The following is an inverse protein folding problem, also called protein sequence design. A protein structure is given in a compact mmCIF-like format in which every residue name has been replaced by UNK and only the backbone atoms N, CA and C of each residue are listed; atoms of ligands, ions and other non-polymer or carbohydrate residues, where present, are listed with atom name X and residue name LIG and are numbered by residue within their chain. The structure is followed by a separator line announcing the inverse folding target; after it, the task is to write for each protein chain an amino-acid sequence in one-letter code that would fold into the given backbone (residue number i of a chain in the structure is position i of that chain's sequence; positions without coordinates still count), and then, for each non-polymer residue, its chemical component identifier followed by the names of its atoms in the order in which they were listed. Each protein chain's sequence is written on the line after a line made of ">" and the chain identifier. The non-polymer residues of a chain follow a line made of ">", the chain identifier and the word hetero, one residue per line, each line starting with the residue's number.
data_IF_205888472454
#
_entry.id   IF_205888472454
#
_cell.length_a   1.000
_cell.length_b   1.000
_cell.length_c   1.000
_cell.angle_alpha   90.00
_cell.angle_beta   90.00
_cell.angle_gamma   90.00
#
_symmetry.space_group_name_H-M   'P 1'
#
loop_
_entity.id
_entity.type
_entity.pdbx_description
1 polymer ?
#
# COMPACT_ATOMS: atom_id res chain seq x y z
N UNK A 1 31.32 4.06 -29.64
CA UNK A 1 31.93 3.07 -28.53
C UNK A 1 31.34 2.21 -27.78
N UNK A 2 30.03 2.68 -27.86
CA UNK A 2 28.65 1.97 -27.28
C UNK A 2 28.71 0.58 -28.16
N UNK A 3 28.55 0.92 -29.67
CA UNK A 3 28.32 -0.29 -30.55
C UNK A 3 28.76 -1.56 -30.19
N UNK A 4 30.39 -1.70 -29.73
CA UNK A 4 30.85 -2.71 -29.64
C UNK A 4 30.30 -3.95 -28.05
N UNK A 5 30.06 -2.19 -27.27
CA UNK A 5 29.33 -3.34 -25.94
C UNK A 5 27.60 -3.79 -26.23
N UNK A 6 27.02 -3.11 -27.09
CA UNK A 6 25.75 -3.57 -27.76
C UNK A 6 25.47 -5.16 -28.48
N UNK A 7 27.06 -5.29 -29.23
CA UNK A 7 27.09 -6.39 -29.90
C UNK A 7 27.09 -7.80 -28.86
N UNK A 8 27.96 -7.16 -27.78
CA UNK A 8 28.61 -8.17 -26.62
C UNK A 8 27.45 -8.82 -26.14
N UNK A 9 26.35 -7.79 -26.15
CA UNK A 9 24.78 -8.71 -25.53
C UNK A 9 24.62 -9.49 -25.91
N UNK A 10 24.77 -10.17 -26.73
CA UNK A 10 23.94 -11.26 -27.63
C UNK A 10 25.58 -12.67 -27.53
N UNK A 11 26.04 -12.32 -27.08
CA UNK A 11 27.45 -12.83 -27.02
C UNK A 11 27.06 -14.77 -26.31
N UNK A 12 27.41 -15.40 -26.51
CA UNK A 12 26.94 -16.98 -25.95
C UNK A 12 27.61 -17.15 -24.68
N UNK A 13 28.36 -16.66 -24.51
CA UNK A 13 29.19 -15.97 -23.15
C UNK A 13 28.62 -15.73 -22.27
N UNK A 14 27.80 -15.73 -21.09
CA UNK A 14 27.01 -15.22 -20.22
C UNK A 14 28.14 -14.17 -19.32
N UNK A 15 29.25 -14.82 -19.04
CA UNK A 15 30.33 -13.77 -18.68
C UNK A 15 30.27 -12.16 -19.37
N UNK A 16 30.53 -12.35 -20.15
CA UNK A 16 31.01 -11.34 -21.55
C UNK A 16 29.65 -10.46 -21.82
N UNK A 17 28.32 -11.09 -21.49
CA UNK A 17 26.73 -10.55 -21.51
C UNK A 17 26.89 -9.53 -20.55
N UNK A 18 27.22 -10.28 -19.29
CA UNK A 18 27.70 -9.22 -18.01
C UNK A 18 28.31 -8.44 -17.80
N UNK A 19 29.55 -8.34 -18.51
CA UNK A 19 30.81 -7.24 -18.91
C UNK A 19 29.95 -6.42 -19.14
N UNK A 20 28.99 -6.73 -20.24
CA UNK A 20 28.59 -5.51 -21.32
C UNK A 20 27.33 -4.60 -20.44
N UNK A 21 26.58 -5.61 -19.47
CA UNK A 21 25.44 -4.77 -19.13
C UNK A 21 26.15 -3.68 -18.13
N UNK A 22 27.15 -4.47 -17.33
CA UNK A 22 27.74 -3.28 -16.45
C UNK A 22 27.99 -1.69 -16.78
N UNK A 23 29.44 -2.26 -18.25
CA UNK A 23 29.97 -1.43 -19.14
C UNK A 23 28.96 -0.13 -19.72
N UNK A 24 27.84 -0.63 -20.19
CA UNK A 24 26.57 0.27 -20.76
C UNK A 24 26.04 0.74 -19.78
N UNK A 25 25.98 0.02 -18.53
CA UNK A 25 25.16 0.86 -17.12
C UNK A 25 26.55 1.83 -17.05
N UNK A 26 27.52 1.64 -16.48
CA UNK A 26 28.41 2.70 -16.02
C UNK A 26 28.59 3.82 -17.20
N UNK A 27 28.80 3.69 -18.37
CA UNK A 27 28.79 4.74 -19.56
C UNK A 27 27.45 5.93 -19.42
N UNK A 28 26.74 5.73 -18.98
CA UNK A 28 25.51 6.85 -18.20
C UNK A 28 24.74 7.38 -19.92
N UNK A 29 25.07 6.56 -21.14
CA UNK A 29 24.40 7.13 -21.81
C UNK A 29 22.67 6.34 -21.98
N UNK A 30 21.88 7.34 -22.54
CA UNK A 30 20.69 7.18 -22.65
C UNK A 30 20.23 6.34 -24.03
N UNK A 31 21.26 6.44 -25.05
CA UNK A 31 21.35 5.79 -25.94
C UNK A 31 21.13 3.81 -25.55
N UNK A 32 21.50 3.41 -24.62
CA UNK A 32 21.37 2.26 -24.19
C UNK A 32 20.77 1.66 -23.40
N UNK A 33 19.70 2.60 -23.08
CA UNK A 33 18.34 1.79 -22.42
C UNK A 33 17.23 1.54 -23.33
N UNK A 34 17.13 1.31 -24.57
CA UNK A 34 16.62 0.18 -25.31
C UNK A 34 17.16 -1.00 -25.57
N UNK A 35 18.23 -1.27 -25.80
CA UNK A 35 19.21 -2.36 -25.57
C UNK A 35 18.86 -2.91 -24.19
N UNK A 36 19.01 -2.40 -23.18
CA UNK A 36 18.92 -3.21 -21.66
C UNK A 36 17.60 -3.53 -21.66
N UNK A 37 16.54 -2.71 -22.15
CA UNK A 37 15.47 -2.78 -22.33
C UNK A 37 15.07 -4.35 -22.74
N UNK A 38 15.91 -4.73 -23.58
CA UNK A 38 15.40 -6.59 -24.49
C UNK A 38 16.01 -7.20 -23.59
N UNK A 39 17.40 -7.29 -23.04
CA UNK A 39 18.11 -8.02 -22.12
C UNK A 39 16.88 -8.39 -21.29
N UNK A 40 16.78 -7.34 -20.14
CA UNK A 40 15.78 -7.43 -19.29
C UNK A 40 14.43 -8.48 -19.66
N UNK A 41 13.82 -8.62 -20.99
CA UNK A 41 12.84 -9.01 -21.04
C UNK A 41 13.24 -10.86 -21.96
N UNK A 42 14.79 -10.75 -22.57
CA UNK A 42 14.42 -11.50 -23.75
C UNK A 42 16.09 -12.32 -22.90
N UNK A 43 16.45 -12.21 -22.37
CA UNK A 43 17.87 -12.96 -21.62
C UNK A 43 17.53 -14.46 -20.65
N UNK A 44 17.95 -15.14 -21.43
CA UNK A 44 17.64 -16.98 -20.71
C UNK A 44 18.41 -16.79 -18.76
N UNK A 45 19.21 -15.76 -18.65
CA UNK A 45 19.59 -16.01 -17.57
C UNK A 45 18.55 -14.91 -16.21
N UNK A 46 18.09 -15.15 -15.54
CA UNK A 46 17.18 -14.40 -14.65
C UNK A 46 18.63 -13.47 -13.92
N UNK A 47 19.74 -13.36 -13.48
CA UNK A 47 20.61 -12.79 -13.04
C UNK A 47 20.74 -11.47 -14.13
N UNK A 48 20.94 -11.78 -15.31
CA UNK A 48 21.42 -10.61 -16.28
C UNK A 48 20.02 -9.69 -16.30
N UNK A 49 19.12 -10.53 -16.09
CA UNK A 49 17.81 -9.49 -16.72
C UNK A 49 17.53 -8.66 -15.43
N UNK A 50 17.90 -9.17 -14.08
CA UNK A 50 17.48 -8.12 -13.04
C UNK A 50 19.28 -7.16 -13.39
N UNK A 51 20.43 -7.55 -13.48
CA UNK A 51 21.28 -6.53 -13.85
C UNK A 51 21.11 -5.39 -14.61
N UNK A 52 20.14 -5.73 -15.66
CA UNK A 52 19.70 -4.88 -16.86
C UNK A 52 19.29 -3.72 -16.65
N UNK A 53 17.90 -4.38 -15.76
CA UNK A 53 17.06 -3.83 -14.97
C UNK A 53 17.43 -2.56 -13.91
N UNK A 54 18.39 -2.77 -13.46
CA UNK A 54 19.15 -2.47 -12.61
C UNK A 54 20.15 -1.14 -13.27
N UNK A 55 21.16 -1.79 -14.51
CA UNK A 55 21.51 -0.67 -15.60
C UNK A 55 20.84 0.42 -15.88
N UNK A 56 19.68 0.10 -16.08
CA UNK A 56 18.74 0.71 -17.09
C UNK A 56 18.04 2.32 -15.92
N UNK A 57 18.01 1.52 -14.56
CA UNK A 57 17.64 2.59 -13.74
C UNK A 57 18.90 3.42 -13.13
N UNK A 58 20.04 3.01 -13.14
CA UNK A 58 21.20 3.53 -12.78
C UNK A 58 21.18 4.72 -13.69
N UNK A 59 21.18 4.56 -15.21
CA UNK A 59 20.97 5.45 -16.44
C UNK A 59 20.40 6.78 -16.23
N UNK A 60 18.98 6.38 -15.77
CA UNK A 60 17.81 7.33 -16.05
C UNK A 60 18.09 8.64 -13.98
N UNK A 61 18.49 7.84 -13.34
CA UNK A 61 19.01 8.38 -12.28
C UNK A 61 20.09 9.42 -12.52
N UNK A 62 21.19 9.03 -13.28
CA UNK A 62 22.36 10.22 -13.04
C UNK A 62 21.94 11.18 -14.25
N UNK A 63 20.57 11.10 -15.39
CA UNK A 63 20.58 11.96 -16.39
C UNK A 63 19.24 12.68 -16.05
N UNK A 64 18.25 12.99 -14.73
CA UNK A 64 18.01 13.48 -14.13
C UNK A 64 16.38 13.41 -14.72
N UNK A 65 16.23 12.13 -15.26
CA UNK A 65 14.83 11.67 -15.89
C UNK A 65 14.05 11.01 -15.04
N UNK A 66 12.98 11.56 -14.06
CA UNK A 66 12.10 11.42 -12.80
C UNK A 66 10.62 11.25 -13.89
N UNK A 67 10.22 9.99 -14.10
CA UNK A 67 9.06 9.66 -14.14
C UNK A 67 8.94 8.13 -14.77
N UNK A 68 8.60 7.03 -13.78
CA UNK A 68 7.66 5.69 -14.59
C UNK A 68 7.71 5.43 -15.83
N UNK A 69 7.93 4.36 -15.76
CA UNK A 69 7.33 3.03 -16.40
C UNK A 69 8.05 1.60 -16.56
N UNK A 70 7.65 0.74 -15.80
CA UNK A 70 7.70 -0.89 -16.15
C UNK A 70 6.38 -1.29 -15.44
N UNK A 71 5.57 -1.99 -16.20
CA UNK A 71 4.54 -2.65 -15.58
C UNK A 71 4.96 -4.22 -14.51
N UNK A 72 4.43 -4.40 -13.80
CA UNK A 72 4.06 -5.66 -12.90
C UNK A 72 3.90 -6.81 -13.53
N UNK A 73 4.19 -7.74 -13.67
CA UNK A 73 3.72 -8.78 -13.92
C UNK A 73 4.50 -10.24 -13.02
N UNK A 74 4.21 -10.93 -12.07
CA UNK A 74 3.88 -12.22 -11.92
C UNK A 74 5.32 -12.66 -10.86
N UNK A 75 5.56 -12.66 -10.19
CA UNK A 75 6.40 -14.02 -9.32
C UNK A 75 5.14 -14.65 -8.18
N UNK A 76 5.40 -16.57 -8.64
CA UNK A 76 4.36 -16.93 -8.22
C UNK A 76 5.35 -17.44 -6.80
N UNK A 77 4.50 -17.77 -5.74
CA UNK A 77 4.90 -18.54 -4.72
C UNK A 77 6.09 -19.31 -4.60
N UNK A 78 6.80 -19.59 -3.52
CA UNK A 78 7.97 -20.36 -3.11
C UNK A 78 7.24 -22.10 -2.55
N UNK A 79 8.03 -22.73 -2.96
CA UNK A 79 7.27 -24.21 -2.52
C UNK A 79 8.00 -24.49 -1.19
N UNK A 80 6.79 -24.96 -0.25
CA UNK A 80 7.44 -26.14 0.76
C UNK A 80 8.61 -26.31 1.49
N UNK A 81 8.80 -26.18 2.79
CA UNK A 81 10.35 -26.53 3.15
C UNK A 81 10.00 -27.50 3.26
N UNK A 82 10.53 -28.98 2.86
CA UNK A 82 10.61 -29.97 3.55
C UNK A 82 11.63 -30.39 4.43
N UNK A 83 11.34 -31.16 5.24
CA UNK A 83 12.69 -31.55 6.10
C UNK A 83 12.98 -32.67 5.37
N UNK A 84 15.06 -32.53 6.26
CA UNK A 84 15.68 -33.55 5.27
C UNK A 84 14.89 -35.59 5.80
N UNK A 85 14.98 -35.95 5.11
CA UNK A 85 14.48 -37.68 4.80
C UNK A 85 16.00 -38.04 5.64
N UNK A 86 16.09 -38.97 6.28
CA UNK A 86 17.11 -39.98 6.99
C UNK A 86 17.33 -41.37 6.02
N UNK A 87 18.72 -41.57 5.94
CA UNK A 87 19.28 -42.92 5.77
C UNK A 87 18.67 -43.70 4.37
N UNK A 88 19.70 -43.76 3.83
CA UNK A 88 20.26 -45.07 2.64
C UNK A 88 21.00 -45.65 3.89
N UNK A 89 19.83 -46.97 3.64
CA UNK A 89 20.86 -48.44 4.33
C UNK A 89 21.21 -49.18 2.97
N UNK A 90 22.23 -50.31 3.53
CA UNK A 90 22.59 -51.05 2.00
C UNK A 90 21.79 -52.00 1.96
N UNK A 91 21.72 -52.91 0.89
CA UNK A 91 21.28 -53.80 1.00
C UNK A 91 21.20 -55.61 1.93
N UNK A 92 21.92 -55.09 2.76
CA UNK A 92 21.73 -56.33 3.96
C UNK A 92 21.28 -55.74 5.73
N UNK A 93 21.36 -54.72 5.53
CA UNK A 93 20.09 -53.85 6.72
C UNK A 93 21.18 -53.63 7.80
N UNK A 94 22.08 -53.27 7.48
CA UNK A 94 23.33 -52.68 8.51
C UNK A 94 23.99 -51.27 8.44
N UNK A 95 24.13 -50.29 9.50
CA UNK A 95 24.15 -49.27 9.78
C UNK A 95 26.15 -49.20 9.56
N UNK A 96 26.98 -48.50 8.58
CA UNK A 96 27.93 -48.10 8.79
C UNK A 96 28.16 -47.06 9.60
N UNK A 97 29.09 -47.60 10.53
CA UNK A 97 29.72 -47.22 11.79
C UNK A 97 31.41 -45.94 11.19
N UNK A 98 31.35 -45.37 11.03
CA UNK A 98 32.38 -44.73 10.20
C UNK A 98 33.49 -44.12 11.72
N UNK A 99 34.30 -45.54 11.88
CA UNK A 99 35.34 -45.06 12.83
C UNK A 99 36.51 -44.26 12.38
N UNK A 100 36.17 -42.83 13.08
CA UNK A 100 37.10 -41.58 12.60
C UNK A 100 38.43 -41.95 13.67
N UNK A 101 39.57 -42.47 13.10
CA UNK A 101 40.67 -42.27 13.25
C UNK A 101 41.13 -41.02 14.05
N UNK A 102 41.77 -40.78 15.40
CA UNK A 102 41.92 -39.53 15.70
C UNK A 102 43.06 -39.21 15.43
N UNK A 103 43.25 -37.89 14.69
CA UNK A 103 44.37 -37.00 14.24
C UNK A 103 44.98 -36.57 15.48
N UNK A 104 46.62 -36.49 15.64
CA UNK A 104 47.29 -36.21 16.40
C UNK A 104 46.82 -34.34 16.48
N UNK A 105 47.54 -33.91 17.74
CA UNK A 105 46.53 -32.39 17.77
C UNK A 105 47.94 -31.75 17.27
N UNK A 106 47.29 -31.14 15.70
CA UNK A 106 48.13 -29.93 15.78
C UNK A 106 47.52 -28.82 16.21
N UNK A 107 48.24 -28.25 17.46
CA UNK A 107 48.20 -27.26 18.06
C UNK A 107 47.37 -26.16 17.01
N UNK A 108 45.98 -26.45 17.55
CA UNK A 108 44.81 -25.80 17.26
C UNK A 108 45.64 -23.97 18.04
N UNK A 109 45.96 -23.27 16.67
CA UNK A 109 45.87 -21.92 16.81
C UNK A 109 44.76 -21.14 17.39
N UNK A 110 45.50 -20.33 18.16
CA UNK A 110 44.14 -20.23 19.45
C UNK A 110 43.46 -18.62 18.15
N UNK A 111 42.42 -18.81 18.04
CA UNK A 111 41.57 -17.79 17.37
C UNK A 111 42.12 -16.36 18.02
N UNK A 112 43.06 -15.67 17.17
CA UNK A 112 43.64 -14.63 17.97
C UNK A 112 42.37 -13.92 18.29
N UNK A 113 42.44 -14.05 19.68
CA UNK A 113 41.40 -12.47 20.70
C UNK A 113 41.41 -11.16 19.39
N UNK A 114 40.93 -10.98 18.99
CA UNK A 114 40.24 -9.57 18.10
C UNK A 114 41.11 -8.53 18.81
N UNK A 115 42.51 -8.51 18.19
CA UNK A 115 43.32 -7.23 19.27
C UNK A 115 42.52 -6.01 18.34
N UNK A 116 41.88 -5.23 19.61
CA UNK A 116 41.79 -3.55 19.29
C UNK A 116 42.63 -3.08 18.18
N UNK A 117 42.36 -2.59 17.34
CA UNK A 117 43.00 -1.49 16.69
C UNK A 117 43.71 -0.61 17.15
N UNK A 118 44.99 -0.92 17.65
CA UNK A 118 46.00 0.57 18.49
C UNK A 118 46.42 1.35 17.12
N UNK A 119 46.23 2.58 17.99
CA UNK A 119 46.63 3.92 17.07
C UNK A 119 48.27 3.78 17.20
N UNK A 120 48.90 4.35 16.20
CA UNK A 120 50.38 4.42 16.00
C UNK A 120 51.13 3.15 15.88
N UNK A 121 49.95 1.88 15.68
CA UNK A 121 50.53 0.21 15.46
C UNK A 121 50.40 -0.01 13.52
N UNK A 122 50.89 -0.69 13.05
CA UNK A 122 50.88 -0.42 11.26
C UNK A 122 50.72 -2.15 11.19
N UNK A 123 49.43 -2.47 10.86
CA UNK A 123 49.05 -3.79 10.19
C UNK A 123 49.53 -4.38 9.07
N UNK A 124 49.89 -5.54 8.91
CA UNK A 124 50.29 -5.81 7.45
C UNK A 124 48.44 -6.29 6.30
N UNK A 125 47.94 -5.01 5.64
CA UNK A 125 46.86 -5.68 4.99
C UNK A 125 47.18 -5.82 3.54
N UNK A 126 46.69 -6.85 2.94
CA UNK A 126 46.54 -6.43 1.13
C UNK A 126 45.73 -6.04 0.88
N UNK A 127 46.45 -5.79 -0.71
CA UNK A 127 46.27 -4.57 -1.32
C UNK A 127 44.23 -3.81 -1.78
N UNK A 128 43.78 -5.62 -2.14
CA UNK A 128 42.56 -5.65 -2.06
C UNK A 128 41.85 -5.69 -0.78
N UNK A 129 42.01 -5.23 0.08
CA UNK A 129 41.71 -5.06 1.38
C UNK A 129 41.70 -3.63 1.88
N UNK A 130 42.50 -3.41 1.46
CA UNK A 130 42.62 -1.64 1.89
C UNK A 130 41.81 -0.84 0.77
N UNK A 131 41.73 -1.24 -0.78
CA UNK A 131 41.07 -0.58 -1.90
C UNK A 131 39.92 -0.69 -1.35
N UNK A 132 39.36 -2.05 -1.05
CA UNK A 132 37.75 -1.95 -0.42
C UNK A 132 36.94 -1.17 0.88
N UNK A 133 38.27 -1.05 1.53
CA UNK A 133 38.04 -0.41 3.14
C UNK A 133 37.83 0.88 2.50
N UNK A 134 39.00 1.76 1.70
CA UNK A 134 38.75 2.93 1.19
C UNK A 134 37.36 3.04 0.35
N UNK A 135 36.72 2.15 -0.41
CA UNK A 135 36.10 2.46 -0.86
C UNK A 135 34.24 2.44 0.47
N UNK A 136 34.95 1.62 1.43
CA UNK A 136 33.42 1.52 2.37
C UNK A 136 33.97 3.01 3.26
N UNK A 137 34.84 3.67 3.04
CA UNK A 137 34.98 5.37 3.70
C UNK A 137 33.86 6.18 3.09
N UNK A 138 34.46 5.83 1.17
CA UNK A 138 33.41 6.30 0.27
C UNK A 138 32.00 6.13 0.31
N UNK A 139 31.71 5.21 0.83
CA UNK A 139 30.48 4.74 1.06
C UNK A 139 29.53 5.82 2.47
N UNK A 140 30.32 5.58 3.18
CA UNK A 140 30.16 5.78 4.30
C UNK A 140 29.98 7.59 4.50
N UNK A 141 31.17 7.73 3.64
CA UNK A 141 31.03 9.63 3.42
C UNK A 141 29.29 9.86 3.12
N UNK A 142 29.06 8.92 1.64
CA UNK A 142 28.16 9.15 1.18
C UNK A 142 26.33 9.30 1.96
N UNK A 143 26.76 8.25 2.55
CA UNK A 143 25.71 8.27 3.81
C UNK A 143 25.62 9.05 4.54
N UNK A 144 26.43 10.01 5.23
CA UNK A 144 26.39 11.13 6.41
C UNK A 144 25.99 12.10 5.55
N UNK A 145 26.14 12.55 3.90
CA UNK A 145 26.37 13.74 2.82
C UNK A 145 24.54 13.09 3.11
N UNK A 146 23.92 12.28 3.16
CA UNK A 146 22.23 11.75 3.20
C UNK A 146 21.80 11.56 4.65
N UNK A 147 22.12 12.22 5.18
CA UNK A 147 22.23 12.16 7.27
C UNK A 147 21.55 10.81 7.38
N UNK A 148 22.59 9.40 6.65
CA UNK A 148 22.29 8.31 7.25
C UNK A 148 23.42 7.58 8.02
N UNK A 149 23.63 8.17 9.26
CA UNK A 149 24.50 8.15 10.10
C UNK A 149 24.90 7.08 10.64
N UNK A 150 23.60 6.47 10.81
CA UNK A 150 23.58 4.95 11.47
C UNK A 150 24.29 4.35 10.06
N UNK A 151 24.42 3.93 8.52
CA UNK A 151 24.32 3.57 7.91
C UNK A 151 26.02 3.95 7.94
N UNK A 152 26.64 4.92 7.63
CA UNK A 152 27.72 5.55 7.75
C UNK A 152 28.64 4.72 8.80
N UNK A 153 27.79 4.79 9.48
CA UNK A 153 28.64 4.09 11.07
C UNK A 153 28.96 2.72 10.81
N UNK A 154 28.13 2.14 10.38
CA UNK A 154 28.32 1.05 9.88
C UNK A 154 29.20 0.55 8.71
N UNK A 155 29.29 1.01 7.94
CA UNK A 155 30.35 1.47 6.96
C UNK A 155 31.63 1.46 7.51
N UNK A 156 32.21 2.70 8.35
CA UNK A 156 32.85 2.58 9.19
C UNK A 156 34.17 1.68 9.93
N UNK A 157 32.75 1.11 10.57
CA UNK A 157 32.72 -0.32 11.62
C UNK A 157 34.31 -1.48 10.52
N UNK A 158 32.84 -1.32 9.17
CA UNK A 158 33.40 -2.58 8.13
C UNK A 158 34.83 -2.00 7.36
N UNK A 159 35.36 -0.85 7.41
CA UNK A 159 36.12 -0.37 6.55
C UNK A 159 37.70 -1.08 7.57
N UNK A 160 37.28 -0.82 9.03
CA UNK A 160 38.23 -0.57 10.15
C UNK A 160 38.46 -2.43 10.25
N UNK A 161 37.91 -2.73 10.09
CA UNK A 161 37.68 -4.33 10.64
C UNK A 161 38.63 -4.92 8.95
N UNK A 162 38.32 -4.23 7.58
CA UNK A 162 39.22 -4.80 6.46
C UNK A 162 40.74 -3.93 6.42
N UNK A 163 40.56 -2.90 6.93
CA UNK A 163 41.84 -2.50 7.16
C UNK A 163 41.97 -1.37 8.05
N UNK A 164 42.54 -2.49 9.69
CA UNK A 164 43.30 -1.56 10.87
C UNK A 164 44.25 -0.45 11.02
N UNK A 165 44.60 -0.26 9.66
CA UNK A 165 45.70 1.20 9.59
C UNK A 165 44.77 2.46 9.35
N UNK A 166 43.77 2.35 8.97
CA UNK A 166 42.66 3.26 9.02
C UNK A 166 42.49 4.28 10.47
N UNK A 167 42.74 3.55 11.42
CA UNK A 167 42.95 4.21 12.93
C UNK A 167 43.82 5.50 12.57
N UNK A 168 45.04 5.32 11.77
CA UNK A 168 45.72 6.49 11.29
C UNK A 168 45.79 7.56 10.42
N UNK A 169 44.64 7.23 9.60
CA UNK A 169 44.39 7.96 8.66
C UNK A 169 43.65 9.22 8.83
N UNK A 170 44.26 10.15 8.55
CA UNK A 170 43.47 11.78 8.60
C UNK A 170 42.13 12.46 8.36
N UNK A 171 42.12 11.24 6.58
CA UNK A 171 40.83 10.89 6.32
C UNK A 171 39.79 10.35 7.04
N UNK A 172 40.11 9.38 7.09
CA UNK A 172 39.01 8.24 7.87
C UNK A 172 38.88 8.72 9.13
N UNK A 173 39.69 9.55 10.02
CA UNK A 173 39.27 10.69 11.20
C UNK A 173 38.38 11.26 11.00
N UNK A 174 38.58 12.17 9.84
CA UNK A 174 37.78 13.85 9.69
C UNK A 174 35.88 12.71 8.97
N UNK A 175 36.02 11.76 8.51
CA UNK A 175 34.72 11.20 8.28
C UNK A 175 34.10 10.67 9.18
N UNK A 176 34.77 10.06 10.24
CA UNK A 176 34.38 9.05 11.60
C UNK A 176 34.11 10.82 12.13
N UNK A 177 34.47 11.32 12.19
CA UNK A 177 34.13 12.95 12.88
C UNK A 177 33.42 13.34 12.16
N UNK A 178 32.52 13.13 11.07
CA UNK A 178 31.38 14.16 10.30
C UNK A 178 30.40 12.95 10.58
N UNK A 179 30.15 11.80 10.77
CA UNK A 179 29.46 10.94 11.46
C UNK A 179 29.16 11.03 12.95
N UNK A 180 30.35 10.89 13.41
CA UNK A 180 29.84 10.93 14.93
C UNK A 180 29.50 11.96 15.43
N UNK A 181 29.98 13.45 14.96
CA UNK A 181 29.88 14.74 15.79
C UNK A 181 31.15 14.61 16.53
N UNK A 182 31.65 13.75 16.55
CA UNK A 182 33.42 14.28 17.69
C UNK A 182 34.55 14.24 16.95
N UNK A 183 35.36 14.60 17.71
CA UNK A 183 36.90 14.76 16.76
C UNK A 183 37.83 13.80 17.26
N UNK A 184 38.66 13.75 15.55
CA UNK A 184 40.08 13.20 16.33
C UNK A 184 39.45 11.70 16.98
N UNK A 185 40.53 11.13 17.97
CA UNK A 185 40.39 10.00 18.63
C UNK A 185 39.26 9.70 19.20
N UNK A 186 38.46 10.34 19.43
CA UNK A 186 36.80 9.85 20.21
C UNK A 186 36.47 9.47 18.87
N UNK A 187 35.65 9.87 18.00
CA UNK A 187 35.26 9.46 16.67
C UNK A 187 35.88 8.03 16.65
N UNK A 188 37.08 7.87 16.57
CA UNK A 188 37.25 6.50 16.37
C UNK A 188 37.16 5.62 17.47
N UNK A 189 37.55 6.13 18.36
CA UNK A 189 37.06 4.92 19.78
C UNK A 189 35.45 5.18 19.45
N UNK A 190 34.75 5.76 19.32
CA UNK A 190 32.96 5.41 19.67
C UNK A 190 32.75 4.48 18.31
N UNK A 191 33.45 4.22 17.12
CA UNK A 191 33.84 2.93 15.72
C UNK A 191 34.24 1.91 16.62
N UNK A 192 35.38 2.02 17.28
CA UNK A 192 36.15 0.46 17.96
C UNK A 192 34.98 -0.02 18.79
N UNK A 193 34.96 0.65 19.71
CA UNK A 193 34.21 0.12 20.91
C UNK A 193 32.79 -0.24 20.51
N UNK A 194 32.52 -1.52 20.78
CA UNK A 194 30.96 -2.29 20.01
C UNK A 194 30.08 -1.45 20.75
N UNK A 195 30.05 -1.02 21.92
CA UNK A 195 28.53 -1.13 22.95
C UNK A 195 28.48 0.42 22.32
N UNK A 196 29.66 1.76 22.22
CA UNK A 196 29.50 3.25 22.07
C UNK A 196 28.71 3.06 20.96
N UNK A 197 28.79 2.37 19.73
CA UNK A 197 28.94 1.71 18.48
C UNK A 197 27.47 1.66 18.15
N UNK A 198 27.09 0.33 19.14
CA UNK A 198 25.58 -0.49 19.25
C UNK A 198 24.76 1.09 19.53
N UNK A 199 25.08 1.76 20.57
CA UNK A 199 24.21 2.79 21.57
C UNK A 199 24.56 3.77 19.94
N UNK A 200 25.26 4.09 19.53
CA UNK A 200 25.08 5.67 18.33
C UNK A 200 24.07 4.96 17.27
N UNK A 201 23.81 3.59 16.89
CA UNK A 201 23.75 3.28 15.57
C UNK A 201 22.09 3.29 16.11
N UNK A 202 21.99 3.52 17.69
CA UNK A 202 20.81 2.99 18.02
C UNK A 202 19.87 4.59 18.02
N UNK A 203 20.93 5.43 18.56
CA UNK A 203 20.10 7.01 18.54
C UNK A 203 20.12 7.40 16.87
N UNK A 204 20.92 7.17 16.10
CA UNK A 204 21.21 7.96 14.75
C UNK A 204 19.77 7.39 14.06
N UNK A 205 19.71 5.79 14.24
CA UNK A 205 18.35 5.76 13.51
C UNK A 205 17.17 6.26 14.17
N UNK A 206 17.20 6.18 15.29
CA UNK A 206 16.01 7.13 16.10
C UNK A 206 15.58 8.68 15.73
N UNK A 207 16.98 9.26 15.53
CA UNK A 207 16.96 10.71 15.44
C UNK A 207 16.80 10.78 13.81
N UNK A 208 17.43 10.01 12.47
CA UNK A 208 16.44 10.04 11.58
C UNK A 208 14.91 9.95 11.32
N UNK A 209 14.36 8.56 12.14
CA UNK A 209 13.07 8.20 12.05
C UNK A 209 12.23 9.97 12.68
N UNK A 210 12.84 10.25 13.42
CA UNK A 210 12.00 11.78 14.11
C UNK A 210 11.78 13.13 13.12
N UNK A 211 13.41 12.88 12.51
CA UNK A 211 13.46 13.60 11.31
C UNK A 211 13.03 13.63 10.02
N UNK A 212 12.20 12.06 9.59
CA UNK A 212 11.45 12.00 8.46
C UNK A 212 10.37 11.88 8.86
N UNK A 213 9.83 11.93 10.77
CA UNK A 213 7.86 12.51 10.90
C UNK A 213 7.96 14.08 10.86
N UNK A 214 9.44 14.83 11.04
CA UNK A 214 9.03 15.97 11.14
C UNK A 214 8.58 16.46 9.74
N UNK A 215 9.90 16.37 9.18
CA UNK A 215 9.73 16.31 7.87
C UNK A 215 8.00 16.42 7.05
N UNK A 216 7.73 15.39 7.22
CA UNK A 216 6.32 14.77 6.57
C UNK A 216 5.57 15.59 7.20
N UNK A 217 5.41 16.14 8.67
CA UNK A 217 4.40 16.64 9.36
C UNK A 217 4.29 18.15 8.69
N UNK A 218 5.44 18.98 8.54
CA UNK A 218 5.54 19.99 8.09
C UNK A 218 4.99 20.10 6.20
N UNK A 219 5.10 19.18 5.83
CA UNK A 219 4.40 19.03 4.20
C UNK A 219 2.81 18.85 4.56
N UNK A 220 2.61 18.07 5.43
CA UNK A 220 1.18 18.13 5.81
C UNK A 220 0.27 19.08 6.37
N UNK A 221 1.24 20.22 7.10
CA UNK A 221 1.20 21.24 7.79
C UNK A 221 0.57 22.53 6.50
N UNK A 222 1.11 22.68 5.53
CA UNK A 222 0.75 23.21 4.11
C UNK A 222 -0.35 22.96 3.60
N UNK A 223 -0.72 22.16 4.13
CA UNK A 223 -2.39 22.22 3.42
C UNK A 223 -3.75 22.75 4.55
N UNK A 224 -3.92 23.71 3.65
CA UNK A 224 -4.86 24.68 4.63
C UNK A 224 -6.29 24.41 4.38
N UNK A 225 -6.91 24.40 5.23
CA UNK A 225 -8.71 24.75 5.33
C UNK A 225 -9.11 24.65 4.24
N UNK A 226 -8.77 25.92 3.80
CA UNK A 226 -9.03 26.36 2.29
C UNK A 226 -9.64 25.66 0.76
N UNK A 227 -8.29 24.74 1.02
CA UNK A 227 -8.54 23.93 -0.06
C UNK A 227 -9.30 22.40 0.49
N UNK A 228 -9.33 22.48 1.68
CA UNK A 228 -10.67 21.19 2.08
C UNK A 228 -11.69 21.68 1.70
N UNK A 229 -12.33 22.93 2.35
CA UNK A 229 -13.68 23.35 1.95
C UNK A 229 -14.30 23.44 0.61
N UNK A 230 -13.21 23.49 -0.39
CA UNK A 230 -13.32 23.38 -2.03
C UNK A 230 -14.18 21.84 -2.29
N UNK A 231 -13.31 20.78 -1.82
CA UNK A 231 -13.59 19.62 -2.13
C UNK A 231 -14.66 19.03 -1.17
N UNK A 232 -15.23 19.72 -0.02
CA UNK A 232 -16.34 19.23 0.64
C UNK A 232 -17.32 19.62 0.15
N UNK A 233 -17.75 21.26 -0.61
CA UNK A 233 -18.71 21.45 -1.17
C UNK A 233 -18.70 20.62 -2.45
N UNK A 234 -17.81 20.15 -3.02
CA UNK A 234 -17.70 19.32 -4.14
C UNK A 234 -18.22 17.88 -3.93
N UNK A 235 -17.71 17.23 -2.77
CA UNK A 235 -18.40 16.31 -2.74
C UNK A 235 -19.88 16.50 -2.11
N UNK A 236 -20.16 17.77 -1.72
CA UNK A 236 -21.75 17.46 -1.27
C UNK A 236 -22.86 17.94 -3.07
N UNK A 237 -22.10 18.57 -4.13
CA UNK A 237 -22.78 18.56 -4.77
C UNK A 237 -22.61 17.50 -5.39
N UNK A 238 -22.30 16.41 -5.71
CA UNK A 238 -21.68 15.53 -6.26
C UNK A 238 -22.61 14.38 -5.84
N UNK A 239 -22.69 14.13 -4.11
CA UNK A 239 -23.83 13.52 -3.77
C UNK A 239 -25.46 13.78 -3.56
N UNK A 240 -25.44 14.97 -4.02
CA UNK A 240 -27.11 15.69 -4.38
C UNK A 240 -27.30 14.97 -5.85
N UNK A 241 -26.26 15.88 -6.67
CA UNK A 241 -26.91 15.50 -8.11
C UNK A 241 -26.68 14.53 -8.70
N UNK A 242 -25.47 13.39 -8.56
CA UNK A 242 -25.74 12.07 -9.19
C UNK A 242 -26.53 11.27 -8.50
N UNK A 243 -27.19 10.90 -7.88
CA UNK A 243 -28.69 10.34 -6.95
C UNK A 243 -29.70 10.56 -7.92
N UNK A 244 -29.80 12.32 -7.91
CA UNK A 244 -31.08 12.75 -8.57
C UNK A 244 -30.94 12.02 -9.75
N UNK A 245 -30.22 12.47 -10.65
CA UNK A 245 -29.89 12.02 -12.14
C UNK A 245 -30.05 11.05 -12.23
N UNK A 246 -29.51 9.82 -11.58
CA UNK A 246 -29.75 8.41 -11.31
C UNK A 246 -30.79 7.57 -11.00
N UNK A 247 -31.29 8.41 -10.19
CA UNK A 247 -33.19 8.00 -9.96
C UNK A 247 -34.03 8.33 -10.87
N UNK A 248 -33.85 9.40 -11.87
CA UNK A 248 -34.67 10.02 -12.77
C UNK A 248 -34.25 9.09 -14.12
N UNK A 249 -33.22 8.49 -14.34
CA UNK A 249 -32.84 7.74 -15.21
C UNK A 249 -33.38 6.42 -15.49
N UNK A 250 -32.96 5.63 -13.62
CA UNK A 250 -33.99 4.47 -12.93
C UNK A 250 -35.26 4.49 -13.09
N UNK A 251 -36.21 6.11 -13.40
CA UNK A 251 -37.73 5.95 -12.99
C UNK A 251 -37.38 6.00 -14.84
N UNK A 252 -37.28 6.64 -15.42
CA UNK A 252 -37.51 6.49 -16.51
C UNK A 252 -37.75 5.20 -17.70
N UNK A 253 -36.35 4.87 -17.51
CA UNK A 253 -36.36 3.71 -17.46
C UNK A 253 -37.11 2.07 -17.40
N UNK A 254 -37.47 2.24 -16.24
CA UNK A 254 -38.67 1.27 -15.74
C UNK A 254 -39.69 1.96 -16.54
N UNK A 255 -40.24 2.78 -16.86
CA UNK A 255 -41.51 3.01 -17.68
C UNK A 255 -41.64 3.04 -18.79
N UNK A 256 -40.13 2.81 -19.33
CA UNK A 256 -40.28 2.61 -20.71
C UNK A 256 -40.60 0.49 -20.97
N UNK A 257 -39.70 0.13 -19.77
CA UNK A 257 -39.68 -1.09 -19.93
C UNK A 257 -40.92 -1.69 -19.85
N UNK A 258 -41.69 -1.31 -18.82
CA UNK A 258 -43.48 -1.34 -18.22
C UNK A 258 -44.14 -0.89 -19.43
N UNK A 259 -44.11 0.11 -20.46
CA UNK A 259 -44.33 0.42 -21.21
C UNK A 259 -44.65 -0.78 -22.87
N UNK A 260 -43.29 -1.28 -22.90
CA UNK A 260 -42.73 -2.69 -23.78
C UNK A 260 -43.62 -3.90 -23.10
N UNK A 261 -43.67 -3.93 -21.90
CA UNK A 261 -44.33 -5.61 -21.13
C UNK A 261 -45.80 -5.15 -21.52
N UNK A 262 -46.82 -4.37 -21.50
CA UNK A 262 -47.68 -4.02 -21.79
C UNK A 262 -48.27 -4.38 -22.93
N UNK A 263 -47.53 -3.61 -24.01
CA UNK A 263 -47.68 -3.78 -25.68
C UNK A 263 -47.43 -5.35 -25.51
N UNK A 264 -46.33 -5.91 -25.40
CA UNK A 264 -46.63 -7.40 -25.36
C UNK A 264 -47.55 -8.14 -24.90
N UNK A 265 -47.88 -7.87 -23.56
CA UNK A 265 -49.43 -8.78 -23.05
C UNK A 265 -50.53 -8.48 -24.20
N UNK A 266 -50.59 -7.09 -24.45
CA UNK A 266 -51.63 -6.89 -25.24
C UNK A 266 -51.38 -7.75 -27.26
N UNK A 267 -50.60 -7.86 -27.40
CA UNK A 267 -50.24 -8.33 -28.66
C UNK A 267 -50.67 -10.17 -28.41
N UNK A 268 -50.56 -10.62 -27.17
CA UNK A 268 -50.46 -12.27 -27.04
C UNK A 268 -48.78 -12.59 -27.26
N UNK A 269 -47.60 -11.91 -27.11
CA UNK A 269 -46.72 -12.22 -27.08
C UNK A 269 -46.21 -12.70 -25.70
N UNK A 270 -47.11 -13.63 -24.84
CA UNK A 270 -47.02 -14.37 -23.06
C UNK A 270 -45.72 -15.03 -23.20
N UNK A 271 -43.96 -13.99 -23.39
CA UNK A 271 -42.94 -14.39 -23.18
C UNK A 271 -42.74 -13.93 -22.15
N UNK A 272 -41.15 -13.72 -21.60
CA UNK A 272 -40.65 -13.65 -20.19
C UNK A 272 -41.78 -12.25 -19.56
N UNK A 273 -42.75 -11.18 -20.49
CA UNK A 273 -42.86 -10.14 -19.74
C UNK A 273 -44.30 -11.12 -18.74
N UNK A 274 -45.23 -11.73 -19.31
CA UNK A 274 -45.84 -12.45 -18.45
C UNK A 274 -45.70 -12.49 -16.62
N UNK A 275 -44.69 -12.91 -16.22
CA UNK A 275 -43.79 -13.21 -15.19
C UNK A 275 -43.99 -11.77 -14.39
N UNK A 276 -43.79 -10.44 -15.25
CA UNK A 276 -43.67 -9.56 -14.38
C UNK A 276 -45.24 -8.58 -14.24
N UNK A 277 -45.83 -9.30 -14.72
CA UNK A 277 -46.58 -8.04 -15.16
C UNK A 277 -47.22 -7.68 -13.71
N UNK A 278 -47.57 -8.72 -12.30
CA UNK A 278 -47.89 -8.29 -11.41
C UNK A 278 -47.07 -7.28 -10.31
N UNK A 279 -46.07 -7.66 -10.34
CA UNK A 279 -44.94 -6.44 -10.34
C UNK A 279 -44.85 -5.10 -10.80
N UNK A 280 -44.88 -5.52 -12.34
CA UNK A 280 -45.07 -3.83 -12.88
C UNK A 280 -46.22 -3.38 -12.61
N UNK A 281 -47.84 -3.44 -12.14
CA UNK A 281 -48.77 -3.05 -12.11
C UNK A 281 -48.46 -2.35 -10.50
N UNK A 282 -47.88 -3.14 -9.55
CA UNK A 282 -47.64 -2.39 -8.29
C UNK A 282 -46.54 -1.14 -8.10
N UNK A 283 -45.29 -1.50 -9.39
CA UNK A 283 -44.46 -0.01 -9.50
C UNK A 283 -44.99 0.84 -10.09
N UNK A 284 -45.86 0.67 -11.14
CA UNK A 284 -46.52 1.96 -11.65
C UNK A 284 -47.55 2.76 -11.33
N UNK A 285 -48.49 1.74 -10.13
CA UNK A 285 -48.72 2.71 -8.67
C UNK A 285 -47.78 3.76 -7.78
N UNK A 286 -46.79 2.56 -7.15
CA UNK A 286 -45.68 3.44 -7.02
C UNK A 286 -44.87 4.69 -7.29
N UNK A 287 -44.96 4.48 -8.43
CA UNK A 287 -43.93 5.67 -9.20
C UNK A 287 -44.19 6.58 -10.39
N UNK A 288 -46.02 6.39 -10.69
CA UNK A 288 -46.35 7.73 -11.13
C UNK A 288 -46.63 8.80 -10.63
N UNK A 289 -46.40 8.47 -9.30
CA UNK A 289 -46.50 10.10 -8.25
C UNK A 289 -45.55 10.82 -7.56
N UNK A 290 -44.20 9.90 -8.66
CA UNK A 290 -42.90 10.80 -7.49
C UNK A 290 -42.46 11.94 -8.59
N UNK A 291 -42.83 13.02 -8.49
CA UNK A 291 -42.67 14.32 -8.83
C UNK A 291 -40.98 14.15 -8.35
N UNK A 292 -40.40 15.43 -9.22
CA UNK A 292 -39.06 15.79 -9.40
C UNK A 292 -38.94 16.42 -7.56
N UNK A 293 -39.40 16.89 -7.20
CA UNK A 293 -39.12 17.39 -5.72
C UNK A 293 -38.93 16.84 -4.60
N UNK A 294 -39.61 15.58 -4.96
CA UNK A 294 -39.41 14.73 -4.05
C UNK A 294 -38.16 13.83 -4.46
N UNK A 295 -37.89 13.51 -4.93
CA UNK A 295 -36.01 13.37 -5.64
C UNK A 295 -35.54 14.29 -5.41
N UNK A 296 -35.46 15.21 -5.44
CA UNK A 296 -34.94 16.41 -4.83
C UNK A 296 -34.79 16.47 -3.11
N UNK A 297 -35.40 16.31 -2.49
CA UNK A 297 -35.57 16.34 -1.04
C UNK A 297 -34.77 15.13 -1.11
N UNK A 298 -34.81 13.43 -1.20
CA UNK A 298 -34.37 12.47 -0.78
C UNK A 298 -32.98 12.34 -1.51
N UNK A 299 -32.22 13.12 -2.23
CA UNK A 299 -30.81 13.06 -2.85
C UNK A 299 -30.43 14.21 -2.25
N UNK A 300 -31.16 15.61 -1.71
CA UNK A 300 -30.33 16.44 -0.69
C UNK A 300 -29.78 15.62 0.68
N UNK A 301 -31.46 14.93 0.72
CA UNK A 301 -31.32 14.47 2.23
C UNK A 301 -29.99 13.17 2.56
N UNK A 302 -29.70 12.27 1.19
CA UNK A 302 -28.70 11.49 1.04
C UNK A 302 -27.21 11.97 1.13
N UNK A 303 -27.08 13.62 0.15
CA UNK A 303 -26.54 14.19 0.19
C UNK A 303 -25.68 14.53 1.57
N UNK A 304 -26.38 15.59 2.11
CA UNK A 304 -26.31 15.42 3.60
C UNK A 304 -25.75 14.26 4.44
N UNK A 305 -26.37 13.28 4.65
CA UNK A 305 -25.83 11.79 5.48
C UNK A 305 -25.03 12.02 4.79
N UNK A 306 -24.38 11.42 3.61
CA UNK A 306 -23.13 10.95 2.97
C UNK A 306 -22.06 11.88 3.44
N UNK A 307 -21.96 13.38 3.37
CA UNK A 307 -21.34 14.38 4.03
C UNK A 307 -20.94 14.12 5.75
N UNK A 308 -21.85 13.61 6.09
CA UNK A 308 -21.67 14.01 7.68
C UNK A 308 -21.23 12.46 7.70
N UNK A 309 -21.43 11.48 7.68
CA UNK A 309 -20.86 9.81 7.34
C UNK A 309 -19.35 10.08 6.90
N UNK A 310 -18.91 10.37 5.97
CA UNK A 310 -17.30 10.93 5.58
C UNK A 310 -16.92 11.47 6.21
N UNK A 311 -17.39 12.66 7.49
CA UNK A 311 -16.64 13.39 7.82
C UNK A 311 -16.58 12.28 9.63
N UNK A 312 -17.24 11.96 9.79
CA UNK A 312 -17.48 10.90 11.38
C UNK A 312 -16.14 9.82 10.99
N UNK A 313 -16.24 9.10 9.76
CA UNK A 313 -15.14 8.45 9.38
C UNK A 313 -13.73 9.11 9.31
N UNK A 314 -13.46 10.15 8.48
CA UNK A 314 -12.06 10.54 8.64
C UNK A 314 -11.69 11.33 10.07
N UNK A 315 -12.96 11.57 11.04
CA UNK A 315 -12.25 12.24 12.42
C UNK A 315 -12.23 10.44 12.87
N UNK A 316 -12.79 9.74 12.88
CA UNK A 316 -12.14 8.00 13.82
C UNK A 316 -10.58 8.05 12.89
N UNK A 317 -10.54 7.84 11.56
CA UNK A 317 -9.58 7.34 10.84
C UNK A 317 -8.58 8.43 11.67
N UNK A 318 -8.50 9.64 11.77
CA UNK A 318 -7.51 10.34 12.34
C UNK A 318 -6.80 10.05 13.80
N UNK A 319 -8.07 9.83 14.60
CA UNK A 319 -7.61 9.19 16.09
C UNK A 319 -7.20 8.02 16.16
N UNK A 320 -7.76 7.14 14.81
CA UNK A 320 -6.88 5.49 14.73
C UNK A 320 -5.36 5.85 14.57
N UNK A 321 -5.20 6.37 13.00
CA UNK A 321 -3.79 6.73 12.73
C UNK A 321 -2.87 7.47 13.92
N UNK A 322 -3.43 8.62 14.20
CA UNK A 322 -2.81 8.63 15.07
C UNK A 322 -2.28 7.96 16.67
N UNK A 323 -3.12 7.06 16.87
CA UNK A 323 -2.60 6.12 18.14
C UNK A 323 -1.77 5.26 17.63
N UNK A 324 -2.04 4.50 16.36
CA UNK A 324 -0.37 3.41 15.43
C UNK A 324 0.84 4.67 15.24
N UNK A 325 0.70 5.58 15.97
CA UNK A 325 2.31 6.54 15.77
C UNK A 325 2.43 7.15 14.65
N UNK A 326 1.00 6.94 13.59
CA UNK A 326 0.97 8.14 12.76
C UNK A 326 1.18 9.61 13.19
N UNK A 327 1.71 10.26 11.68
CA UNK A 327 2.33 11.92 12.23
C UNK A 327 1.42 12.42 10.89
N UNK A 328 0.73 13.29 11.30
CA UNK A 328 -0.31 13.94 10.22
C UNK A 328 -1.03 15.31 10.83
N UNK A 329 -1.74 15.82 9.53
CA UNK A 329 -3.03 16.92 10.23
C UNK A 329 -4.31 16.01 9.85
N UNK A 330 -5.30 16.77 10.32
CA UNK A 330 -6.37 16.29 10.02
C UNK A 330 -7.11 16.87 9.14
N UNK A 331 -6.52 18.34 8.45
CA UNK A 331 -7.25 19.05 7.43
C UNK A 331 -6.58 18.01 6.00
N UNK A 332 -5.03 18.01 6.32
CA UNK A 332 -4.32 17.13 4.95
C UNK A 332 -5.36 16.09 4.77
N UNK A 333 -5.76 15.21 5.98
CA UNK A 333 -6.61 13.90 5.92
C UNK A 333 -8.13 14.20 5.11
N UNK A 334 -8.51 15.26 5.24
CA UNK A 334 -9.97 15.78 4.58
C UNK A 334 -9.84 16.07 3.55
N UNK A 335 -8.71 17.10 2.90
CA UNK A 335 -8.58 17.51 1.89
C UNK A 335 -8.34 16.32 0.77
N UNK A 336 -7.09 15.07 0.93
CA UNK A 336 -7.04 13.87 0.72
C UNK A 336 -7.84 13.12 0.01
N UNK A 337 -8.75 13.04 1.32
CA UNK A 337 -9.91 11.65 1.10
C UNK A 337 -10.83 12.42 0.05
N UNK A 338 -11.03 13.88 0.05
CA UNK A 338 -12.55 14.24 -0.36
C UNK A 338 -12.34 14.56 -1.75
N UNK A 339 -11.19 15.07 -2.04
CA UNK A 339 -10.34 14.79 -3.27
C UNK A 339 -10.75 13.53 -4.51
N UNK A 340 -9.77 12.87 -3.32
CA UNK A 340 -9.97 11.32 -3.68
C UNK A 340 -11.48 11.09 -4.31
N UNK A 341 -12.87 11.15 -2.94
CA UNK A 341 -14.33 11.08 -3.41
C UNK A 341 -14.41 11.76 -4.73
N UNK A 342 -13.90 13.20 -4.91
CA UNK A 342 -14.85 13.87 -5.70
C UNK A 342 -14.39 13.06 -7.57
N UNK A 343 -12.99 12.12 -7.10
CA UNK A 343 -13.00 12.00 -8.45
C UNK A 343 -13.61 10.72 -8.61
N UNK A 344 -13.57 9.89 -7.69
CA UNK A 344 -14.35 8.35 -7.87
C UNK A 344 -15.66 8.25 -8.02
N UNK A 345 -16.54 8.81 -6.91
CA UNK A 345 -17.92 8.88 -6.55
C UNK A 345 -18.35 8.95 -7.99
N UNK A 346 -18.49 9.94 -8.89
CA UNK A 346 -18.77 10.06 -10.20
C UNK A 346 -19.08 8.89 -10.95
N UNK A 347 -17.74 8.51 -10.73
CA UNK A 347 -17.92 7.10 -11.82
C UNK A 347 -18.57 5.86 -10.69
N UNK A 348 -18.29 5.40 -9.69
CA UNK A 348 -19.42 4.61 -8.93
C UNK A 348 -21.26 4.77 -9.73
N UNK A 349 -21.36 6.16 -9.11
CA UNK A 349 -22.63 6.21 -9.92
C UNK A 349 -22.91 6.06 -11.02
N UNK A 350 -22.02 6.31 -11.97
CA UNK A 350 -22.69 6.11 -13.43
C UNK A 350 -22.47 4.89 -13.74
N UNK A 351 -21.47 3.23 -13.22
CA UNK A 351 -21.24 2.63 -13.31
C UNK A 351 -22.85 1.62 -12.54
N UNK A 352 -22.90 1.93 -11.45
CA UNK A 352 -24.30 1.39 -10.69
C UNK A 352 -25.24 2.01 -11.49
N UNK A 353 -25.72 3.04 -11.88
CA UNK A 353 -26.58 3.37 -12.78
C UNK A 353 -26.85 2.46 -14.02
N UNK A 354 -25.50 2.39 -14.35
CA UNK A 354 -25.44 1.55 -16.20
C UNK A 354 -26.16 0.15 -15.53
N UNK A 355 -25.47 -0.12 -14.38
CA UNK A 355 -25.61 -1.81 -14.04
C UNK A 355 -27.32 -2.12 -13.46
N UNK A 356 -28.23 -1.30 -12.93
CA UNK A 356 -29.29 -0.97 -12.28
C UNK A 356 -30.15 -1.31 -13.90
N UNK A 357 -29.79 -0.34 -15.18
CA UNK A 357 -30.51 0.11 -16.60
C UNK A 357 -30.53 -1.21 -16.91
N UNK A 358 -28.90 -2.26 -16.55
CA UNK A 358 -28.81 -3.53 -17.45
C UNK A 358 -29.81 -4.40 -17.11
N UNK A 359 -30.00 -4.18 -15.70
CA UNK A 359 -31.18 -5.41 -14.99
C UNK A 359 -31.90 -4.78 -15.83
N UNK A 360 -32.82 -3.73 -15.43
CA UNK A 360 -34.32 -3.54 -15.98
C UNK A 360 -34.27 -3.46 -17.02
N UNK A 361 -33.71 -3.43 -18.25
CA UNK A 361 -33.76 -4.00 -19.69
C UNK A 361 -33.69 -5.54 -19.99
N UNK A 362 -33.05 -6.02 -19.28
CA UNK A 362 -32.68 -7.50 -19.20
C UNK A 362 -33.73 -8.07 -18.23
N UNK A 363 -34.82 -7.64 -18.17
CA UNK A 363 -35.82 -8.44 -17.20
C UNK A 363 -35.08 -9.25 -15.48
N UNK A 364 -34.08 -8.72 -15.20
CA UNK A 364 -33.65 -8.89 -14.22
C UNK A 364 -32.63 -10.82 -14.04
N UNK A 365 -32.18 -10.41 -15.58
CA UNK A 365 -31.71 -11.77 -16.25
C UNK A 365 -29.97 -11.90 -15.06
N UNK A 366 -30.10 -13.25 -14.14
CA UNK A 366 -29.21 -13.50 -13.65
C UNK A 366 -27.57 -13.55 -14.44
N UNK A 367 -27.66 -13.58 -15.43
CA UNK A 367 -26.03 -13.49 -15.84
C UNK A 367 -25.80 -11.93 -15.73
N UNK A 368 -26.44 -10.87 -16.40
CA UNK A 368 -25.90 -9.43 -16.35
C UNK A 368 -26.48 -8.96 -14.92
N UNK A 369 -26.89 -9.45 -14.05
CA UNK A 369 -27.03 -9.06 -12.65
C UNK A 369 -25.55 -9.96 -12.05
N UNK A 370 -25.59 -11.25 -12.16
CA UNK A 370 -23.97 -11.75 -11.31
C UNK A 370 -23.08 -10.65 -12.46
N UNK A 371 -22.84 -10.77 -13.34
CA UNK A 371 -21.86 -10.16 -14.28
C UNK A 371 -21.80 -8.50 -14.02
N UNK A 372 -22.49 -7.48 -13.78
CA UNK A 372 -22.26 -6.05 -13.25
C UNK A 372 -22.02 -6.31 -11.86
N UNK A 373 -22.62 -7.25 -10.57
CA UNK A 373 -22.33 -7.22 -9.29
C UNK A 373 -20.41 -8.03 -9.17
N UNK A 374 -20.13 -8.45 -10.02
CA UNK A 374 -18.81 -8.49 -9.95
C UNK A 374 -18.16 -7.32 -10.52
N UNK A 375 -18.53 -6.51 -11.32
CA UNK A 375 -18.04 -5.32 -11.50
C UNK A 375 -17.67 -4.08 -10.37
N UNK A 376 -19.22 -3.96 -9.78
CA UNK A 376 -19.29 -3.23 -8.71
C UNK A 376 -18.49 -3.24 -7.78
N UNK A 377 -18.48 -4.99 -7.44
CA UNK A 377 -17.79 -5.22 -6.35
C UNK A 377 -16.22 -4.85 -6.47
N UNK A 378 -15.69 -5.10 -7.86
CA UNK A 378 -14.30 -5.22 -8.04
C UNK A 378 -13.56 -3.91 -8.33
N UNK A 379 -14.86 -2.73 -8.40
CA UNK A 379 -14.33 -0.71 -8.77
C UNK A 379 -14.80 -1.04 -6.84
N UNK A 380 -15.80 -1.31 -6.19
CA UNK A 380 -15.90 -0.94 -4.65
C UNK A 380 -14.78 -1.43 -4.05
N UNK A 381 -14.25 -2.41 -3.98
CA UNK A 381 -12.98 -3.08 -3.36
C UNK A 381 -11.29 -2.12 -3.78
N UNK A 382 -11.46 -1.85 -5.00
CA UNK A 382 -10.75 -0.91 -5.58
C UNK A 382 -10.75 0.31 -4.84
N UNK A 383 -11.69 0.68 -4.48
CA UNK A 383 -12.10 1.96 -3.87
C UNK A 383 -11.48 1.94 -2.30
N UNK A 384 -12.22 1.24 -1.97
CA UNK A 384 -11.49 1.09 0.07
C UNK A 384 -10.23 0.49 -0.60
N UNK A 385 -9.63 -0.28 -0.89
CA UNK A 385 -7.65 -0.15 -1.03
C UNK A 385 -6.95 1.39 -1.43
N UNK A 386 -7.95 2.03 -2.17
CA UNK A 386 -7.00 3.51 -2.19
C UNK A 386 -7.49 4.35 -1.15
N UNK A 387 -8.47 4.04 -0.24
CA UNK A 387 -8.91 4.82 0.61
C UNK A 387 -7.58 4.58 1.70
N UNK A 388 -7.34 3.27 1.60
CA UNK A 388 -6.56 2.71 3.19
C UNK A 388 -5.41 2.97 2.87
N UNK A 389 -5.12 3.54 1.19
CA UNK A 389 -3.67 4.13 0.89
C UNK A 389 -3.79 5.34 1.21
N UNK A 390 -4.53 6.23 0.62
CA UNK A 390 -4.47 7.76 1.50
C UNK A 390 -4.32 7.92 2.49
N UNK A 391 -5.04 6.95 3.46
CA UNK A 391 -4.68 7.53 4.98
C UNK A 391 -3.69 6.95 5.15
N UNK A 392 -3.52 5.97 5.15
CA UNK A 392 -1.59 5.82 5.22
C UNK A 392 -0.69 6.75 4.98
N UNK A 393 -1.06 7.13 3.39
CA UNK A 393 0.24 8.43 3.00
C UNK A 393 -0.09 9.42 3.68
N UNK A 394 -1.04 9.92 4.08
CA UNK A 394 -1.23 11.01 5.14
C UNK A 394 -0.56 11.15 6.65
N UNK A 395 -0.42 9.92 6.79
CA UNK A 395 0.04 9.56 8.30
C UNK A 395 1.34 8.91 8.47
N UNK A 396 2.04 8.68 7.13
CA UNK A 396 3.44 8.08 6.95
C UNK A 396 3.41 6.92 7.75
N UNK A 397 2.18 5.96 7.33
CA UNK A 397 1.95 4.73 7.65
C UNK A 397 2.35 3.46 6.68
N UNK A 398 2.68 2.46 6.69
CA UNK A 398 2.84 1.44 5.97
C UNK A 398 1.02 1.06 5.41
N UNK A 399 1.02 0.43 4.46
CA UNK A 399 0.20 0.06 3.67
C UNK A 399 -1.18 -0.69 4.63
N UNK A 400 -0.18 -1.52 5.24
CA UNK A 400 -1.40 -2.34 6.09
C UNK A 400 -1.67 -1.79 7.30
N UNK A 401 -1.14 -0.75 8.23
CA UNK A 401 -1.50 0.09 9.26
C UNK A 401 -2.78 0.79 9.11
N UNK A 402 -2.78 1.31 7.23
CA UNK A 402 -3.49 2.57 6.63
C UNK A 402 -4.90 1.62 6.69
N UNK A 403 -5.09 -0.04 5.68
CA UNK A 403 -5.93 -0.94 6.10
C UNK A 403 -6.61 -1.30 7.38
N UNK A 404 -5.95 -1.80 8.17
CA UNK A 404 -6.74 -1.75 9.77
C UNK A 404 -7.21 -0.43 10.52
N UNK A 405 -6.48 0.93 10.09
CA UNK A 405 -6.95 2.30 10.80
C UNK A 405 -8.49 2.35 9.96
N UNK A 406 -8.21 1.70 8.75
CA UNK A 406 -9.63 1.79 7.60
C UNK A 406 -10.49 0.96 8.50
N UNK A 407 -10.19 -0.56 8.37
CA UNK A 407 -11.20 -1.00 9.05
C UNK A 407 -11.95 -1.50 10.70
N UNK A 408 -10.63 -0.76 11.41
CA UNK A 408 -11.42 -0.46 12.79
C UNK A 408 -12.00 0.83 12.70
N UNK A 409 -11.86 1.63 12.39
CA UNK A 409 -12.63 2.85 11.69
C UNK A 409 -14.23 2.39 11.52
N UNK A 410 -14.81 1.65 10.42
CA UNK A 410 -15.70 1.04 9.89
C UNK A 410 -16.44 -0.09 11.13
N UNK A 411 -15.36 -0.57 12.16
CA UNK A 411 -16.02 -1.12 13.51
C UNK A 411 -16.57 -0.63 14.04
N UNK A 412 -15.58 0.57 14.69
CA UNK A 412 -15.98 1.80 16.03
C UNK A 412 -17.54 2.14 15.71
N UNK A 413 -17.32 2.90 14.25
CA UNK A 413 -18.71 3.41 13.44
C UNK A 413 -19.95 2.74 13.77
N UNK A 414 -19.69 0.93 13.04
CA UNK A 414 -21.00 0.50 13.32
C UNK A 414 -21.12 0.10 14.70
N UNK A 415 -20.40 0.42 16.09
CA UNK A 415 -20.79 -0.07 17.02
C UNK A 415 -21.69 1.39 17.75
N UNK A 416 -21.17 2.68 17.05
CA UNK A 416 -21.60 3.81 17.15
C UNK A 416 -23.18 4.03 17.29
N UNK A 417 -23.19 3.54 15.84
CA UNK A 417 -24.48 3.61 15.25
C UNK A 417 -25.75 2.91 15.73
N UNK A 418 -25.12 1.51 16.11
CA UNK A 418 -26.05 0.98 16.92
C UNK A 418 -26.36 0.70 17.46
N UNK A 419 -25.86 1.93 18.77
CA UNK A 419 -26.09 1.97 19.84
C UNK A 419 -26.69 3.31 20.07
N UNK A 420 -26.72 4.57 19.24
CA UNK A 420 -27.42 5.43 18.90
C UNK A 420 -28.87 4.92 18.14
N UNK A 421 -28.38 3.97 17.36
CA UNK A 421 -30.37 3.29 17.15
C UNK A 421 -30.75 2.57 18.22
N UNK A 422 -29.97 2.17 19.14
CA UNK A 422 -30.42 1.13 20.02
C UNK A 422 -31.38 2.23 21.57
N UNK A 423 -30.39 2.98 21.53
CA UNK A 423 -30.93 4.14 22.41
C UNK A 423 -32.09 4.91 22.01
N UNK A 424 -32.38 5.29 20.53
CA UNK A 424 -33.46 6.00 20.17
C UNK A 424 -34.67 4.83 19.82
N UNK A 425 -34.14 3.69 19.61
CA UNK A 425 -35.54 3.16 19.77
C UNK A 425 -36.00 2.75 21.01
N UNK A 426 -35.30 2.86 22.39
CA UNK A 426 -35.54 2.51 23.25
C UNK A 426 -36.57 3.74 23.99
N UNK A 427 -36.00 4.86 23.47
CA UNK A 427 -36.86 5.93 23.84
C UNK A 427 -37.92 6.16 23.02
N UNK A 428 -38.15 6.01 21.79
CA UNK A 428 -38.99 5.88 20.95
C UNK A 428 -40.27 5.02 21.76
N UNK A 429 -40.25 3.61 22.01
CA UNK A 429 -40.64 2.74 22.75
C UNK A 429 -41.21 3.43 24.48
N UNK A 430 -40.48 4.04 25.10
CA UNK A 430 -40.92 4.89 26.52
C UNK A 430 -42.35 5.82 25.89
N UNK A 431 -41.65 6.78 25.09
CA UNK A 431 -42.37 7.87 24.78
C UNK A 431 -43.73 6.99 24.17
N UNK A 432 -44.24 6.08 23.20
CA UNK A 432 -45.15 5.66 23.30
C UNK A 432 -45.74 4.48 24.14
N UNK A 433 -45.10 3.94 24.55
CA UNK A 433 -45.65 3.27 25.95
C UNK A 433 -46.09 4.43 26.91
N UNK A 434 -45.64 5.55 27.00
CA UNK A 434 -46.50 6.73 27.56
C UNK A 434 -47.22 7.15 26.84
N UNK A 435 -47.36 7.43 25.91
CA UNK A 435 -48.79 8.22 24.97
C UNK A 435 -49.97 7.38 24.81
N UNK A 436 -49.74 6.13 25.30
CA UNK A 436 -51.22 5.42 25.09
C UNK A 436 -51.71 4.54 26.77
N UNK A 437 -53.15 4.32 26.90
CA UNK A 437 -53.37 4.59 27.88
C UNK A 437 -53.12 2.55 27.92
N UNK A 438 -52.13 1.69 29.42
CA UNK A 438 -52.32 0.31 29.01
C UNK A 438 -53.48 -0.50 28.93
N UNK A 439 -54.91 0.08 28.57
CA UNK A 439 -55.84 -0.75 27.91
C UNK A 439 -55.82 -0.93 26.44
N UNK A 440 -55.05 0.31 25.84
CA UNK A 440 -54.94 0.19 24.13
C UNK A 440 -54.06 -0.60 24.07
N UNK A 441 -52.74 -0.55 24.80
CA UNK A 441 -51.35 -1.75 24.53
C UNK A 441 -52.17 -3.11 24.75
N UNK A 442 -52.78 -3.27 25.59
CA UNK A 442 -53.71 -5.00 25.59
C UNK A 442 -54.21 -5.36 24.19
N UNK A 443 -54.87 -3.96 23.57
CA UNK A 443 -56.08 -4.71 22.61
C UNK A 443 -55.04 -4.53 21.83
N UNK A 444 -54.05 -3.43 21.14
CA UNK A 444 -52.99 -3.99 20.31
C UNK A 444 -51.82 -5.47 20.03
N UNK A 445 -51.93 -6.10 21.41
CA UNK A 445 -50.72 -6.86 21.56
C UNK A 445 -51.87 -8.20 21.35
N UNK A 446 -53.46 -8.14 21.82
CA UNK A 446 -53.96 -9.65 22.11
C UNK A 446 -54.04 -10.09 20.10
N UNK A 447 -53.39 -11.25 19.65
CA UNK A 447 -53.68 -11.69 18.88
C UNK A 447 -55.04 -12.08 18.56
N UNK A 448 -55.21 -12.04 17.25
CA UNK A 448 -56.54 -11.13 16.50
C UNK A 448 -56.71 -12.89 16.52
N UNK A 449 -57.32 -13.38 17.10
CA UNK A 449 -58.42 -14.70 16.88
C UNK A 449 -59.29 -14.69 15.68
N UNK A 450 -59.03 -14.43 14.64
CA UNK A 450 -59.52 -14.66 13.74
C UNK A 450 -61.04 -15.89 13.92
N UNK A 451 -62.24 -16.04 13.77
CA UNK A 451 -62.54 -17.00 13.45
C UNK A 451 -62.74 -17.89 11.87
#
# INVERSE_FOLDING_TARGET
>A
MIDHLIEQLNDSNKDTRKQAIIALGRSKDMAALPYLANVFRDDPEPELRELARKAGAYIRQQNGETSAAAPASSASAPPSYAAPAVSSLNEDGTVKLRVYKTPTPKEEARKPETEIPTRGREYTVTKQNRDRAKSLVEFALSSNINGDNAQAMKYLAQALRLNPNLINDDYYASVAGSVTGESGDEAIRMIVDSETRKGFVKSAVAQKKEQIKSEHLEKAKQDTWRGASFEYVLFLIINILFPLLSSIVIIEVTRSVFDIALAQMESGELGDAAAFAPIALQYELLFSSIGFWALFVSSLATGINNIIFASLHAVVNHYIAKAFGGVGTFSHLIASLFAYYNRWIPILFVVSTLWVVTILVTYGSVVFVGLGGLVVFYVSFRAVSRVSRVVAECYNLNFLMGCVSYLLSNVILTLIFFAIAFLLSSLLTAVVVNMFPPEVMQTLTAPTLMP
#
